data_IF_837064649047
#
_entry.id   IF_837064649047
#
_cell.length_a   1.000
_cell.length_b   1.000
_cell.length_c   1.000
_cell.angle_alpha   90.00
_cell.angle_beta   90.00
_cell.angle_gamma   90.00
#
_symmetry.space_group_name_H-M   'P 1'
#
loop_
_entity.id
_entity.type
_entity.pdbx_description
1 polymer ?
#
# COMPACT_ATOMS: atom_id res chain seq x y z
N UNK A 1 -19.85 14.93 -38.80
CA UNK A 1 -19.06 13.24 -38.98
C UNK A 1 -20.69 12.53 -38.31
N UNK A 2 -20.39 11.50 -39.26
CA UNK A 2 -21.68 10.72 -38.80
C UNK A 2 -21.76 10.05 -37.43
N UNK A 3 -22.76 9.43 -37.02
CA UNK A 3 -23.19 8.90 -35.68
C UNK A 3 -22.37 7.74 -35.35
N UNK A 4 -22.82 6.94 -36.80
CA UNK A 4 -21.93 5.85 -36.48
C UNK A 4 -20.27 5.73 -36.83
N UNK A 5 -19.79 7.08 -37.31
CA UNK A 5 -18.02 7.45 -37.28
C UNK A 5 -17.65 7.54 -35.47
N UNK A 6 -18.77 8.08 -34.79
CA UNK A 6 -18.61 8.39 -33.18
C UNK A 6 -18.40 7.09 -32.60
N UNK A 7 -19.37 6.28 -32.86
CA UNK A 7 -19.55 4.95 -32.18
C UNK A 7 -18.39 3.94 -32.30
N UNK A 8 -17.60 4.30 -33.74
CA UNK A 8 -16.48 3.15 -34.06
C UNK A 8 -15.33 4.01 -33.02
N UNK A 9 -15.05 5.22 -32.95
CA UNK A 9 -13.93 6.07 -32.39
C UNK A 9 -14.05 5.65 -31.30
N UNK A 10 -15.30 5.67 -30.37
CA UNK A 10 -15.50 5.35 -28.99
C UNK A 10 -15.21 4.04 -28.96
N UNK A 11 -15.87 2.96 -29.89
CA UNK A 11 -15.37 1.36 -29.39
C UNK A 11 -14.21 1.12 -29.94
N UNK A 12 -13.28 2.36 -30.42
CA UNK A 12 -12.26 2.02 -30.71
C UNK A 12 -11.09 2.30 -29.18
N UNK A 13 -11.13 2.99 -28.77
CA UNK A 13 -10.48 3.61 -27.90
C UNK A 13 -11.02 2.55 -26.37
N UNK A 14 -11.76 2.28 -25.97
CA UNK A 14 -12.52 1.51 -24.85
C UNK A 14 -11.61 0.09 -25.63
N UNK A 15 -11.43 -0.05 -26.62
CA UNK A 15 -11.07 -1.59 -27.26
C UNK A 15 -9.74 -1.12 -26.87
N UNK A 16 -9.09 -0.17 -27.22
CA UNK A 16 -7.37 0.28 -26.96
C UNK A 16 -7.00 -0.27 -25.90
N UNK A 17 -7.64 0.76 -24.94
CA UNK A 17 -7.75 1.02 -23.47
C UNK A 17 -7.03 -0.60 -22.98
N UNK A 18 -8.41 -1.20 -22.88
CA UNK A 18 -8.58 -2.84 -22.92
C UNK A 18 -7.95 -3.55 -22.79
N UNK A 19 -6.94 -3.51 -24.31
CA UNK A 19 -6.05 -4.08 -24.70
C UNK A 19 -4.42 -4.02 -24.02
N UNK A 20 -4.12 -2.77 -23.78
CA UNK A 20 -3.21 -1.97 -23.37
C UNK A 20 -3.17 -2.41 -21.49
N UNK A 21 -4.39 -2.47 -20.99
CA UNK A 21 -4.59 -2.95 -19.91
C UNK A 21 -4.11 -4.31 -19.67
N UNK A 22 -4.57 -4.90 -20.62
CA UNK A 22 -4.10 -6.70 -20.54
C UNK A 22 -3.02 -6.66 -20.69
N UNK A 23 -1.80 -5.90 -21.69
CA UNK A 23 -0.71 -6.26 -21.67
C UNK A 23 0.09 -5.90 -20.30
N UNK A 24 -0.05 -5.07 -20.09
CA UNK A 24 0.58 -4.33 -18.52
C UNK A 24 0.02 -5.53 -17.49
N UNK A 25 -1.27 -5.80 -17.14
CA UNK A 25 -1.28 -6.64 -16.36
C UNK A 25 -0.94 -8.12 -16.74
N UNK A 26 -0.29 -8.75 -18.20
CA UNK A 26 0.33 -9.88 -18.25
C UNK A 26 1.41 -10.05 -18.01
N UNK A 27 2.52 -8.46 -18.56
CA UNK A 27 3.26 -8.10 -17.63
C UNK A 27 3.65 -8.42 -16.66
N UNK A 28 3.06 -7.43 -15.32
CA UNK A 28 3.22 -7.33 -13.90
C UNK A 28 2.94 -9.11 -13.16
N UNK A 29 2.19 -10.00 -14.14
CA UNK A 29 2.12 -11.07 -13.74
C UNK A 29 3.00 -11.59 -13.97
N UNK A 30 3.99 -11.97 -14.98
CA UNK A 30 4.81 -12.49 -15.57
C UNK A 30 6.39 -12.02 -14.90
N UNK A 31 6.38 -10.99 -14.55
CA UNK A 31 7.23 -10.56 -13.80
C UNK A 31 7.09 -10.60 -12.62
N UNK A 32 5.83 -10.58 -11.20
CA UNK A 32 5.64 -11.17 -10.58
C UNK A 32 6.06 -12.56 -10.31
N UNK A 33 5.46 -13.82 -11.02
CA UNK A 33 5.92 -14.67 -11.08
C UNK A 33 7.70 -15.05 -11.03
N UNK A 34 8.15 -14.55 -11.83
CA UNK A 34 9.73 -14.76 -12.00
C UNK A 34 10.34 -14.29 -10.26
N UNK A 35 9.78 -13.00 -9.83
CA UNK A 35 10.33 -12.76 -8.87
C UNK A 35 9.72 -13.36 -7.89
N UNK A 36 8.98 -14.08 -7.49
CA UNK A 36 8.48 -15.33 -6.56
C UNK A 36 8.81 -16.41 -6.70
N UNK A 37 9.06 -17.20 -7.61
CA UNK A 37 10.27 -18.26 -7.91
C UNK A 37 11.78 -18.17 -7.73
N UNK A 38 12.36 -17.06 -7.86
CA UNK A 38 13.50 -16.31 -7.58
C UNK A 38 14.02 -16.26 -6.45
N UNK A 39 12.68 -15.50 -5.18
CA UNK A 39 13.07 -15.84 -3.72
C UNK A 39 12.51 -17.05 -3.32
N UNK A 40 12.07 -17.84 -3.69
CA UNK A 40 10.94 -18.54 -3.29
C UNK A 40 12.48 -19.88 -3.39
N UNK A 41 13.11 -20.19 -4.69
CA UNK A 41 14.64 -20.64 -4.84
C UNK A 41 15.60 -20.11 -3.90
N UNK A 42 15.69 -18.94 -3.37
CA UNK A 42 17.00 -18.64 -2.60
C UNK A 42 16.43 -18.89 -1.17
N UNK A 43 15.29 -18.91 -1.01
CA UNK A 43 14.55 -19.21 0.64
C UNK A 43 14.88 -20.67 0.75
N UNK A 44 14.86 -21.92 -0.12
CA UNK A 44 14.54 -23.01 0.03
C UNK A 44 16.31 -23.44 0.15
N UNK A 45 17.05 -22.78 -0.79
CA UNK A 45 18.50 -22.90 -0.67
C UNK A 45 19.06 -22.66 0.64
N UNK A 46 18.35 -21.61 1.27
CA UNK A 46 18.48 -21.11 2.61
C UNK A 46 18.41 -21.84 3.64
N UNK A 47 17.03 -22.45 3.46
CA UNK A 47 16.60 -23.57 4.63
C UNK A 47 17.36 -24.80 4.88
N UNK A 48 17.31 -25.28 2.88
CA UNK A 48 18.35 -26.53 2.87
C UNK A 48 20.07 -26.21 3.24
N UNK A 49 20.12 -25.64 3.63
CA UNK A 49 21.37 -25.02 3.81
C UNK A 49 22.04 -25.31 5.02
N UNK A 50 20.73 -24.58 5.83
CA UNK A 50 20.48 -24.68 7.41
C UNK A 50 20.14 -25.46 7.92
N UNK A 51 18.73 -26.34 7.47
CA UNK A 51 18.83 -27.74 8.16
C UNK A 51 19.79 -29.07 7.89
N UNK A 52 20.78 -28.29 6.58
CA UNK A 52 21.90 -29.81 6.59
C UNK A 52 23.02 -29.39 7.85
N UNK A 53 22.91 -27.95 8.04
CA UNK A 53 24.23 -27.82 9.06
C UNK A 53 23.45 -28.44 10.21
N UNK A 54 22.28 -28.27 10.81
CA UNK A 54 21.63 -28.94 11.93
C UNK A 54 21.94 -30.78 11.95
N UNK A 55 21.82 -31.00 10.48
CA UNK A 55 21.91 -32.56 10.40
C UNK A 55 22.65 -33.18 10.52
N UNK A 56 24.32 -31.86 10.03
CA UNK A 56 25.88 -32.19 10.74
C UNK A 56 25.69 -32.25 11.69
N UNK A 57 25.91 -31.35 12.14
CA UNK A 57 25.68 -31.29 13.83
C UNK A 57 25.13 -32.84 14.66
N UNK A 58 24.06 -33.19 14.23
CA UNK A 58 23.10 -34.28 14.84
C UNK A 58 23.67 -35.75 14.44
N UNK A 59 24.64 -35.83 13.21
CA UNK A 59 25.41 -36.33 13.02
C UNK A 59 26.49 -36.51 13.72
N UNK A 60 27.13 -35.66 13.77
CA UNK A 60 28.64 -35.87 14.80
C UNK A 60 28.10 -36.15 15.99
N UNK A 61 27.31 -35.66 16.69
CA UNK A 61 26.60 -36.17 17.96
C UNK A 61 26.62 -37.77 18.08
N UNK A 62 25.46 -38.02 17.24
CA UNK A 62 25.24 -39.66 16.91
C UNK A 62 26.03 -40.09 16.83
N UNK A 63 26.97 -39.95 16.29
CA UNK A 63 28.50 -40.83 15.95
C UNK A 63 29.64 -40.67 16.82
N UNK A 64 29.75 -39.33 17.74
CA UNK A 64 30.09 -39.76 19.30
C UNK A 64 29.90 -40.41 20.60
N UNK A 65 28.78 -40.62 20.28
CA UNK A 65 27.80 -41.80 21.26
C UNK A 65 27.95 -43.12 20.53
N UNK A 66 28.35 -43.32 19.69
CA UNK A 66 28.86 -44.76 18.91
C UNK A 66 27.55 -45.61 18.51
N UNK A 67 26.67 -44.59 17.82
CA UNK A 67 24.93 -44.81 17.29
C UNK A 67 25.53 -46.13 16.16
N UNK A 68 24.88 -46.98 15.95
CA UNK A 68 24.81 -48.04 14.77
C UNK A 68 24.31 -47.14 13.32
N UNK A 69 23.51 -46.51 13.30
CA UNK A 69 22.89 -45.89 12.50
C UNK A 69 23.05 -44.49 12.42
N UNK A 70 23.99 -43.62 12.54
CA UNK A 70 24.14 -42.09 12.79
C UNK A 70 22.64 -41.00 11.47
N UNK A 71 23.04 -41.96 10.65
CA UNK A 71 21.96 -41.22 9.65
C UNK A 71 20.83 -41.85 9.64
N UNK A 72 20.17 -42.59 10.08
CA UNK A 72 18.93 -43.14 10.50
C UNK A 72 17.95 -42.27 11.38
N UNK A 73 19.12 -42.06 12.66
CA UNK A 73 18.79 -41.01 13.78
C UNK A 73 18.69 -39.57 13.21
N UNK A 74 19.55 -38.95 12.41
CA UNK A 74 19.13 -37.45 11.78
C UNK A 74 17.97 -37.66 11.39
N UNK A 75 17.98 -38.67 10.29
CA UNK A 75 17.21 -38.50 8.85
C UNK A 75 15.20 -38.12 10.30
N UNK A 76 15.51 -39.51 11.28
CA UNK A 76 14.22 -39.81 11.85
C UNK A 76 14.11 -38.35 12.83
N UNK A 77 15.11 -38.01 13.16
CA UNK A 77 15.12 -36.71 13.98
C UNK A 77 14.32 -35.34 13.36
N UNK A 78 14.96 -35.32 11.96
CA UNK A 78 14.30 -34.32 11.24
C UNK A 78 12.74 -34.42 10.52
N UNK A 79 12.95 -35.65 10.26
CA UNK A 79 11.46 -35.76 9.71
C UNK A 79 10.25 -36.00 10.74
N UNK A 80 10.19 -36.60 11.79
CA UNK A 80 9.33 -36.05 12.95
C UNK A 80 9.20 -34.89 13.21
N UNK A 81 7.64 -34.09 12.75
CA UNK A 81 6.78 -33.51 13.10
C UNK A 81 5.65 -33.70 12.29
N UNK A 82 4.47 -33.57 13.07
CA UNK A 82 3.00 -33.72 12.81
C UNK A 82 2.18 -33.26 11.77
N UNK A 83 2.95 -32.04 10.82
CA UNK A 83 2.24 -31.78 10.15
C UNK A 83 2.15 -31.76 8.53
N UNK A 84 1.48 -32.33 7.33
CA UNK A 84 2.16 -32.45 5.99
C UNK A 84 3.05 -31.25 5.52
N UNK A 85 4.73 -31.72 5.27
CA UNK A 85 6.04 -31.10 5.69
C UNK A 85 6.00 -30.68 4.07
N UNK A 86 5.83 -29.44 3.77
CA UNK A 86 6.62 -29.17 2.61
C UNK A 86 7.98 -29.58 2.16
N UNK A 87 8.67 -30.78 3.07
CA UNK A 87 9.86 -30.37 3.01
C UNK A 87 9.86 -32.23 3.50
N UNK A 88 10.71 -33.08 2.49
CA UNK A 88 11.00 -34.67 3.27
C UNK A 88 13.07 -34.75 2.92
N UNK A 89 13.29 -35.23 3.84
CA UNK A 89 14.46 -35.34 4.29
C UNK A 89 14.85 -36.70 4.23
N UNK A 90 16.03 -37.56 3.25
CA UNK A 90 15.80 -38.62 2.92
C UNK A 90 17.25 -39.60 3.14
N UNK A 91 17.75 -40.71 3.10
CA UNK A 91 19.34 -40.95 3.31
C UNK A 91 19.26 -41.03 1.54
N UNK A 92 20.75 -40.00 1.83
CA UNK A 92 21.12 -39.90 0.17
C UNK A 92 22.51 -41.08 -0.03
N UNK A 93 22.87 -42.14 -1.02
CA UNK A 93 23.28 -42.09 -1.54
C UNK A 93 24.03 -41.88 -3.01
N UNK A 94 25.36 -41.51 -3.33
CA UNK A 94 26.01 -40.74 -4.21
C UNK A 94 25.69 -41.67 -5.51
N UNK A 95 25.58 -42.94 -5.78
CA UNK A 95 25.13 -43.65 -6.93
C UNK A 95 23.69 -43.15 -7.25
N UNK A 96 22.66 -42.56 -6.38
CA UNK A 96 21.38 -42.06 -6.92
C UNK A 96 20.89 -40.99 -7.83
N UNK A 97 22.63 -40.18 -7.60
CA UNK A 97 22.31 -38.69 -8.40
C UNK A 97 23.59 -37.87 -7.94
N UNK A 98 23.82 -36.55 -8.44
CA UNK A 98 24.79 -35.86 -8.75
C UNK A 98 24.64 -35.28 -6.87
N UNK A 99 25.50 -34.84 -6.24
CA UNK A 99 25.80 -33.85 -5.29
C UNK A 99 25.59 -32.58 -5.24
N UNK A 100 25.14 -32.11 -5.24
CA UNK A 100 24.56 -30.26 -5.43
C UNK A 100 23.10 -29.93 -4.91
N UNK A 101 22.45 -28.64 -5.75
CA UNK A 101 21.34 -28.48 -5.85
C UNK A 101 20.59 -29.13 -6.89
N UNK A 102 19.65 -29.45 -7.43
CA UNK A 102 18.45 -29.54 -8.59
C UNK A 102 17.32 -28.66 -8.55
N UNK A 103 16.96 -28.10 -9.57
CA UNK A 103 15.51 -27.58 -9.35
C UNK A 103 15.53 -28.71 -10.24
N UNK A 104 13.69 -29.34 -10.18
CA UNK A 104 13.01 -30.07 -11.20
C UNK A 104 11.71 -29.07 -11.43
N UNK A 105 11.82 -28.19 -12.51
CA UNK A 105 10.49 -27.53 -12.31
C UNK A 105 9.28 -27.64 -12.81
N UNK A 106 9.64 -29.17 -14.07
CA UNK A 106 8.24 -29.77 -14.01
C UNK A 106 7.48 -30.45 -12.67
N UNK A 107 8.17 -30.43 -11.75
CA UNK A 107 7.54 -31.42 -10.62
C UNK A 107 7.79 -29.98 -9.21
N UNK A 108 7.93 -28.83 -9.35
CA UNK A 108 8.40 -27.72 -8.64
C UNK A 108 8.97 -28.30 -7.14
N UNK A 109 9.94 -29.18 -7.41
CA UNK A 109 10.74 -29.61 -6.41
C UNK A 109 11.83 -29.17 -6.29
N UNK A 110 12.18 -28.81 -5.19
CA UNK A 110 13.59 -27.81 -5.19
C UNK A 110 14.38 -29.19 -4.47
N UNK A 111 15.43 -29.37 -5.19
CA UNK A 111 16.05 -30.91 -4.04
C UNK A 111 17.80 -30.53 -4.00
N UNK A 112 17.99 -30.68 -2.37
CA UNK A 112 19.41 -30.40 -2.35
C UNK A 112 19.79 -31.72 -1.40
N UNK A 113 20.79 -31.65 -2.10
CA UNK A 113 21.68 -33.44 -1.53
C UNK A 113 23.14 -32.93 -1.15
N UNK A 114 23.55 -33.21 0.12
CA UNK A 114 24.95 -32.83 0.35
C UNK A 114 25.17 -34.04 1.46
N UNK A 115 26.84 -34.75 0.77
CA UNK A 115 27.56 -35.42 1.58
C UNK A 115 28.04 -35.25 2.82
N UNK A 116 27.79 -35.84 3.83
CA UNK A 116 28.54 -35.40 5.19
C UNK A 116 29.76 -36.01 5.06
N UNK A 117 30.59 -34.96 5.79
CA UNK A 117 31.98 -34.59 5.81
C UNK A 117 32.87 -35.61 6.29
N UNK A 118 32.27 -37.20 6.82
CA UNK A 118 33.01 -38.35 7.18
C UNK A 118 32.19 -39.82 6.98
N UNK A 119 31.85 -39.68 5.73
CA UNK A 119 31.49 -41.18 5.10
C UNK A 119 30.83 -40.87 3.54
N UNK A 120 31.76 -41.04 3.03
CA UNK A 120 31.73 -41.09 1.30
C UNK A 120 30.88 -41.91 0.64
N UNK A 121 30.01 -43.22 1.58
CA UNK A 121 29.09 -43.52 1.18
C UNK A 121 27.10 -43.20 1.55
N UNK A 122 27.36 -42.04 2.49
CA UNK A 122 26.28 -41.99 3.27
C UNK A 122 26.34 -40.63 3.27
N UNK A 123 24.96 -39.83 2.47
CA UNK A 123 24.70 -38.37 2.66
C UNK A 123 23.14 -38.27 3.15
N UNK A 124 22.69 -37.05 2.90
CA UNK A 124 21.08 -36.85 3.10
C UNK A 124 20.68 -35.84 2.14
N UNK A 125 19.53 -36.27 1.76
CA UNK A 125 18.71 -35.50 0.49
C UNK A 125 17.55 -34.97 1.35
N UNK A 126 17.66 -33.39 0.94
CA UNK A 126 16.40 -32.54 1.46
C UNK A 126 15.70 -32.73 0.20
N UNK A 127 14.48 -32.31 0.05
CA UNK A 127 13.61 -32.69 -0.83
C UNK A 127 12.57 -31.58 -0.36
N UNK A 128 12.44 -30.50 -0.69
CA UNK A 128 11.59 -29.38 -0.69
C UNK A 128 10.20 -29.06 -1.64
N UNK A 129 9.43 -29.53 -1.80
CA UNK A 129 8.16 -28.96 -2.69
C UNK A 129 7.72 -27.46 -1.93
N UNK A 130 8.77 -26.82 -3.39
CA UNK A 130 8.64 -25.24 -3.22
C UNK A 130 7.58 -25.17 -4.07
N UNK A 131 6.41 -25.22 -3.57
CA UNK A 131 4.99 -24.42 -4.54
C UNK A 131 4.90 -23.20 -5.15
N UNK A 132 4.98 -22.89 -6.24
CA UNK A 132 5.30 -21.51 -6.74
C UNK A 132 4.66 -20.40 -6.23
N UNK A 133 4.34 -19.41 -5.35
CA UNK A 133 3.93 -18.53 -4.81
C UNK A 133 3.02 -18.21 -5.90
N UNK A 134 1.89 -17.89 -6.26
CA UNK A 134 1.08 -17.35 -7.25
C UNK A 134 1.25 -15.98 -7.36
N UNK A 135 0.58 -15.22 -8.30
CA UNK A 135 0.54 -13.68 -8.44
C UNK A 135 0.59 -13.11 -7.25
N UNK A 136 1.53 -12.17 -6.52
CA UNK A 136 1.72 -11.60 -5.58
C UNK A 136 1.22 -12.26 -4.61
N UNK A 137 1.88 -13.67 -4.37
CA UNK A 137 1.63 -14.45 -3.08
C UNK A 137 0.56 -15.24 -2.78
N UNK A 138 -0.49 -14.86 -4.00
CA UNK A 138 -1.67 -16.05 -3.67
C UNK A 138 -1.58 -17.08 -3.27
N UNK A 139 -2.19 -17.56 -2.30
CA UNK A 139 -2.18 -18.95 -1.48
C UNK A 139 -3.01 -20.25 -2.30
N UNK A 140 -4.07 -19.57 -2.92
CA UNK A 140 -5.40 -20.48 -3.92
C UNK A 140 -5.17 -19.84 -5.40
N UNK A 141 -6.17 -20.59 -6.64
CA UNK A 141 -6.25 -20.37 -7.69
C UNK A 141 -7.17 -19.49 -7.69
N UNK A 142 -8.14 -19.40 -6.73
CA UNK A 142 -9.48 -18.29 -6.65
C UNK A 142 -8.43 -16.91 -6.25
N UNK A 143 -7.75 -17.35 -4.93
CA UNK A 143 -7.51 -15.99 -4.98
C UNK A 143 -6.25 -14.80 -5.72
N UNK A 144 -5.37 -16.02 -6.80
CA UNK A 144 -4.47 -15.94 -7.80
C UNK A 144 -5.74 -15.06 -9.12
N UNK A 145 -6.48 -15.51 -9.50
CA UNK A 145 -7.35 -15.09 -10.25
C UNK A 145 -8.15 -14.01 -9.99
N UNK A 146 -8.77 -13.38 -8.78
CA UNK A 146 -9.06 -12.36 -8.31
C UNK A 146 -8.13 -11.33 -8.29
N UNK A 147 -6.56 -11.77 -7.77
CA UNK A 147 -5.75 -10.66 -7.87
C UNK A 147 -5.12 -9.89 -9.43
N UNK A 148 -5.33 -11.07 -10.25
CA UNK A 148 -4.78 -10.66 -11.54
C UNK A 148 -6.37 -9.57 -11.87
N UNK A 149 -7.47 -10.48 -11.89
CA UNK A 149 -8.60 -9.62 -12.32
C UNK A 149 -8.65 -7.87 -11.70
N UNK A 150 -8.54 -7.62 -10.34
CA UNK A 150 -8.24 -6.70 -9.95
C UNK A 150 -7.00 -5.41 -10.39
N UNK A 151 -5.79 -6.25 -10.28
CA UNK A 151 -5.05 -5.59 -11.05
C UNK A 151 -5.32 -4.86 -12.47
N UNK A 152 -6.03 -6.17 -13.31
CA UNK A 152 -6.48 -5.33 -14.61
C UNK A 152 -7.25 -4.21 -14.80
N UNK A 153 -8.16 -4.46 -13.96
CA UNK A 153 -9.39 -3.37 -13.45
C UNK A 153 -8.85 -1.62 -12.86
N UNK A 154 -7.21 -1.97 -11.95
CA UNK A 154 -6.95 -1.12 -11.77
C UNK A 154 -6.01 -0.19 -12.70
N UNK A 155 -5.22 -0.90 -13.56
CA UNK A 155 -4.71 -0.82 -15.16
C UNK A 155 -5.54 -0.29 -15.88
N UNK A 156 -6.90 -1.13 -16.19
CA UNK A 156 -8.01 -0.31 -17.15
C UNK A 156 -8.33 1.23 -16.56
N UNK A 157 -8.90 1.30 -15.42
CA UNK A 157 -9.63 2.35 -15.04
C UNK A 157 -8.23 3.30 -14.92
N UNK A 158 -6.93 3.25 -14.46
CA UNK A 158 -5.55 4.36 -14.49
C UNK A 158 -5.41 5.00 -15.92
N UNK A 159 -5.65 3.97 -17.14
CA UNK A 159 -5.21 4.07 -17.84
C UNK A 159 -6.11 4.99 -18.97
N UNK A 160 -7.84 4.40 -18.70
CA UNK A 160 -8.63 4.90 -18.89
C UNK A 160 -8.93 6.74 -19.08
N UNK A 161 -8.44 6.76 -17.30
CA UNK A 161 -8.59 8.17 -16.65
C UNK A 161 -7.84 9.10 -17.32
N UNK A 162 -6.38 8.41 -17.81
CA UNK A 162 -5.08 9.13 -18.30
C UNK A 162 -5.32 9.57 -19.57
N UNK A 163 -5.96 8.43 -20.55
CA UNK A 163 -5.95 8.84 -21.89
C UNK A 163 -6.99 9.80 -22.18
N UNK A 164 -8.08 10.24 -20.84
CA UNK A 164 -9.30 10.78 -21.24
C UNK A 164 -8.67 11.96 -20.65
N UNK A 165 -7.66 12.49 -20.10
CA UNK A 165 -7.30 13.68 -19.32
C UNK A 165 -6.08 14.08 -20.20
N UNK A 166 -5.47 13.45 -20.83
CA UNK A 166 -4.29 13.70 -21.75
C UNK A 166 -4.74 13.80 -22.84
N UNK A 167 -6.14 13.61 -23.40
CA UNK A 167 -7.01 13.89 -24.62
C UNK A 167 -7.61 14.89 -24.16
N UNK A 168 -7.45 16.04 -23.33
CA UNK A 168 -8.20 17.35 -24.00
C UNK A 168 -8.67 18.08 -25.16
N UNK A 169 -9.76 17.83 -25.88
CA UNK A 169 -10.39 18.38 -26.73
C UNK A 169 -9.47 19.17 -28.09
N UNK A 170 -8.14 18.96 -27.85
CA UNK A 170 -7.49 19.62 -29.52
C UNK A 170 -6.79 18.54 -30.37
N UNK A 171 -7.93 17.56 -30.35
CA UNK A 171 -8.08 16.94 -31.90
C UNK A 171 -9.12 17.48 -32.86
N UNK A 172 -9.09 18.65 -32.60
CA UNK A 172 -9.78 19.61 -33.67
C UNK A 172 -9.13 19.60 -34.74
N UNK A 173 -9.20 18.36 -36.06
CA UNK A 173 -8.82 18.49 -37.13
C UNK A 173 -8.38 20.00 -37.43
N UNK A 174 -7.22 20.52 -37.71
CA UNK A 174 -6.61 21.56 -38.60
C UNK A 174 -7.88 22.48 -38.54
N UNK A 175 -8.01 23.60 -37.60
CA UNK A 175 -7.75 24.90 -37.55
C UNK A 175 -6.83 25.18 -37.06
N UNK A 176 -5.68 25.70 -37.85
CA UNK A 176 -4.35 26.46 -36.94
C UNK A 176 -4.65 26.96 -35.21
N UNK A 177 -4.00 26.88 -34.53
CA UNK A 177 -3.39 27.97 -33.37
C UNK A 177 -3.16 28.92 -34.09
N UNK A 178 -3.98 30.25 -34.29
CA UNK A 178 -3.56 31.43 -34.69
C UNK A 178 -3.37 32.04 -33.67
N UNK A 179 -1.47 32.31 -33.29
CA UNK A 179 -0.90 33.14 -32.32
C UNK A 179 -1.62 34.59 -32.34
N UNK A 180 -2.03 35.26 -33.32
CA UNK A 180 -2.36 36.28 -33.75
C UNK A 180 -3.76 36.79 -33.11
N UNK A 181 -3.72 36.69 -31.96
CA UNK A 181 -5.04 37.46 -31.48
C UNK A 181 -4.84 39.24 -31.79
N UNK A 182 -3.39 39.39 -31.72
CA UNK A 182 -2.95 40.67 -31.88
C UNK A 182 -3.33 41.23 -33.46
N UNK A 183 -2.75 40.11 -34.66
CA UNK A 183 -2.60 40.50 -35.96
C UNK A 183 -3.90 40.17 -36.83
N UNK A 184 -5.24 39.62 -35.65
CA UNK A 184 -6.53 40.29 -36.35
C UNK A 184 -7.13 41.45 -35.85
N UNK A 185 -6.64 41.57 -34.47
CA UNK A 185 -6.72 42.60 -34.50
C UNK A 185 -6.42 44.10 -35.10
N UNK A 186 -5.68 43.89 -35.84
CA UNK A 186 -5.06 44.66 -36.77
C UNK A 186 -5.43 44.42 -38.06
N UNK A 187 -5.64 43.13 -38.59
CA UNK A 187 -6.35 43.20 -39.96
C UNK A 187 -7.38 43.18 -40.18
N UNK A 188 -8.32 43.14 -38.95
CA UNK A 188 -10.17 43.34 -38.76
C UNK A 188 -10.17 45.12 -38.91
N UNK A 189 -8.67 45.74 -38.65
CA UNK A 189 -9.22 47.44 -38.82
C UNK A 189 -8.74 47.97 -40.39
N UNK A 190 -7.88 47.01 -41.01
CA UNK A 190 -7.58 47.58 -42.05
C UNK A 190 -8.25 47.31 -43.28
N UNK A 191 -9.19 46.04 -43.11
CA UNK A 191 -10.00 45.53 -44.56
C UNK A 191 -11.42 45.76 -44.64
N UNK A 192 -11.73 47.07 -44.35
CA UNK A 192 -13.17 47.43 -44.18
C UNK A 192 -12.86 48.57 -45.08
N UNK A 193 -12.99 48.54 -46.72
CA UNK A 193 -12.83 49.19 -47.62
C UNK A 193 -14.78 49.82 -47.25
N UNK A 194 -14.89 51.51 -47.53
CA UNK A 194 -16.13 51.80 -47.70
C UNK A 194 -16.93 51.30 -48.36
N UNK A 195 -18.27 50.83 -47.42
CA UNK A 195 -19.87 50.20 -48.10
C UNK A 195 -20.55 51.23 -47.90
N UNK A 196 -21.72 52.01 -48.86
CA UNK A 196 -22.43 52.78 -48.19
C UNK A 196 -23.43 52.08 -47.49
N UNK A 197 -24.80 52.67 -47.09
CA UNK A 197 -26.13 52.54 -47.05
C UNK A 197 -26.50 51.55 -45.65
N UNK A 198 -26.03 52.13 -44.49
CA UNK A 198 -27.38 51.92 -43.51
C UNK A 198 -28.13 50.70 -43.21
N UNK A 199 -27.69 49.72 -43.11
CA UNK A 199 -28.40 48.73 -42.26
C UNK A 199 -28.16 49.13 -40.71
N UNK A 200 -29.24 49.81 -40.08
CA UNK A 200 -29.76 49.41 -38.60
C UNK A 200 -29.30 48.75 -38.06
N UNK A 201 -28.29 48.30 -37.45
CA UNK A 201 -27.33 47.51 -36.10
C UNK A 201 -28.19 47.94 -35.12
N UNK A 202 -29.51 47.71 -35.27
CA UNK A 202 -30.32 47.44 -33.80
C UNK A 202 -29.31 47.54 -32.45
N UNK A 203 -29.17 48.18 -32.30
CA UNK A 203 -28.39 48.23 -30.82
C UNK A 203 -28.40 46.96 -29.73
N UNK A 204 -28.38 46.03 -29.41
CA UNK A 204 -28.45 45.07 -28.84
C UNK A 204 -29.69 45.24 -28.00
N UNK A 205 -30.81 44.46 -27.43
CA UNK A 205 -32.44 44.95 -27.27
C UNK A 205 -31.53 45.31 -25.94
N UNK A 206 -32.08 45.89 -25.11
CA UNK A 206 -31.75 46.75 -23.95
C UNK A 206 -31.97 45.41 -22.68
N UNK A 207 -33.77 44.67 -23.17
CA UNK A 207 -33.93 44.01 -22.01
C UNK A 207 -32.87 42.65 -22.27
N UNK A 208 -32.27 42.44 -23.31
CA UNK A 208 -31.48 41.13 -23.67
C UNK A 208 -30.52 41.07 -22.50
N UNK A 209 -29.71 42.34 -23.01
CA UNK A 209 -28.40 42.56 -21.78
C UNK A 209 -29.00 42.57 -20.59
N UNK A 210 -30.13 43.04 -19.91
CA UNK A 210 -30.46 43.38 -18.51
C UNK A 210 -31.05 41.62 -18.15
N UNK A 211 -31.25 40.69 -18.55
CA UNK A 211 -31.93 39.44 -18.52
C UNK A 211 -30.64 38.39 -18.60
N UNK A 212 -29.60 38.38 -19.81
CA UNK A 212 -28.07 38.10 -19.27
C UNK A 212 -27.72 38.49 -18.26
N UNK A 213 -27.72 40.00 -17.48
CA UNK A 213 -26.94 40.08 -16.10
C UNK A 213 -27.55 39.63 -15.53
N UNK A 214 -29.01 39.17 -15.47
CA UNK A 214 -29.57 38.82 -14.32
C UNK A 214 -29.39 37.39 -14.25
N UNK A 215 -29.57 36.82 -15.29
CA UNK A 215 -28.80 34.93 -15.52
C UNK A 215 -27.99 34.94 -14.71
N UNK A 216 -26.81 35.80 -15.30
CA UNK A 216 -25.31 35.55 -14.74
C UNK A 216 -24.88 35.94 -13.50
N UNK A 217 -25.73 36.58 -12.60
CA UNK A 217 -26.21 37.37 -11.58
C UNK A 217 -26.83 35.69 -10.31
N UNK A 218 -27.72 35.33 -10.85
CA UNK A 218 -28.05 34.22 -9.95
C UNK A 218 -26.76 32.84 -10.43
N UNK A 219 -26.36 32.72 -11.43
CA UNK A 219 -25.56 31.89 -11.41
C UNK A 219 -24.36 31.82 -10.58
N UNK A 220 -23.77 33.43 -10.46
CA UNK A 220 -22.44 33.47 -9.64
C UNK A 220 -22.69 33.05 -8.39
N UNK A 221 -23.87 33.73 -8.13
CA UNK A 221 -24.31 33.98 -6.60
C UNK A 221 -24.43 32.40 -6.14
N UNK A 222 -25.36 31.87 -6.93
CA UNK A 222 -25.36 29.89 -6.92
C UNK A 222 -23.65 29.55 -6.73
N UNK A 223 -22.79 29.52 -7.82
CA UNK A 223 -21.96 29.37 -7.69
C UNK A 223 -21.13 30.06 -6.11
N UNK A 224 -20.89 30.84 -5.54
CA UNK A 224 -20.58 32.08 -4.41
C UNK A 224 -20.91 30.62 -3.47
N UNK A 225 -22.23 30.32 -3.07
CA UNK A 225 -23.06 29.10 -2.54
C UNK A 225 -22.37 28.04 -2.15
N UNK A 226 -22.40 27.43 -3.32
CA UNK A 226 -21.31 26.11 -3.73
C UNK A 226 -19.93 26.28 -3.18
N UNK A 227 -19.31 27.31 -3.05
CA UNK A 227 -17.68 27.51 -3.27
C UNK A 227 -17.57 27.60 -1.40
N UNK A 228 -18.45 28.39 -1.15
CA UNK A 228 -18.79 28.38 0.66
C UNK A 228 -18.59 27.09 1.24
N UNK A 229 -19.88 26.11 0.24
CA UNK A 229 -19.77 24.78 1.31
C UNK A 229 -18.73 24.04 0.92
N UNK A 230 -18.00 24.10 -0.15
CA UNK A 230 -17.02 23.20 -0.51
C UNK A 230 -16.26 23.74 0.41
N UNK A 231 -15.51 25.03 1.05
CA UNK A 231 -14.32 25.46 1.98
C UNK A 231 -15.28 24.54 3.03
N UNK A 232 -16.40 24.92 3.22
CA UNK A 232 -17.26 24.33 4.96
C UNK A 232 -16.82 22.56 4.99
N UNK A 233 -16.92 21.87 4.51
CA UNK A 233 -16.60 20.89 3.81
C UNK A 233 -15.09 20.07 3.87
N UNK A 234 -14.13 20.96 3.51
CA UNK A 234 -12.81 21.21 3.37
C UNK A 234 -12.12 21.17 4.49
N UNK A 235 -12.63 22.41 5.12
CA UNK A 235 -12.21 22.66 6.79
C UNK A 235 -12.48 21.63 7.64
N UNK A 236 -13.58 20.96 7.46
CA UNK A 236 -14.27 19.72 8.71
C UNK A 236 -13.66 18.04 7.54
N UNK A 237 -13.08 18.60 7.00
CA UNK A 237 -12.51 16.96 6.50
C UNK A 237 -11.08 17.34 7.30
N UNK A 238 -10.30 18.25 7.24
CA UNK A 238 -8.84 18.73 7.44
C UNK A 238 -9.03 19.14 8.81
N UNK A 239 -10.01 19.43 9.77
CA UNK A 239 -10.04 18.92 11.06
C UNK A 239 -10.15 17.69 11.89
N UNK A 240 -11.04 16.61 10.87
CA UNK A 240 -11.27 15.34 11.28
C UNK A 240 -10.41 14.67 10.93
N UNK A 241 -9.11 14.75 10.09
CA UNK A 241 -7.75 13.80 9.21
C UNK A 241 -7.05 14.51 10.24
N UNK A 242 -6.45 15.88 11.25
CA UNK A 242 -5.70 16.09 12.27
C UNK A 242 -6.69 15.17 13.30
N UNK A 243 -7.53 15.10 13.99
CA UNK A 243 -8.09 14.34 14.83
C UNK A 243 -7.36 13.04 15.07
N UNK A 244 -8.05 12.66 13.52
CA UNK A 244 -7.55 11.27 12.66
C UNK A 244 -5.86 10.84 13.30
N UNK A 245 -4.87 11.70 12.56
CA UNK A 245 -3.79 11.39 12.69
C UNK A 245 -4.03 11.52 14.13
N UNK A 246 -3.30 12.54 15.08
CA UNK A 246 -3.53 12.44 16.48
C UNK A 246 -3.57 11.25 16.99
N UNK A 247 -4.98 10.66 16.82
CA UNK A 247 -5.64 9.00 17.76
C UNK A 247 -4.70 7.90 17.44
N UNK A 248 -4.40 8.45 15.75
CA UNK A 248 -3.53 6.98 15.14
C UNK A 248 -1.75 7.07 15.85
N UNK A 249 -1.13 8.37 15.89
CA UNK A 249 0.15 8.89 16.69
C UNK A 249 -0.08 8.33 18.41
N UNK A 250 -0.89 8.54 18.83
CA UNK A 250 -1.14 8.25 19.91
C UNK A 250 -1.66 6.32 19.91
N UNK A 251 -2.24 5.71 19.69
CA UNK A 251 -2.36 4.10 19.19
C UNK A 251 -0.72 3.87 18.72
N UNK A 252 0.00 4.23 17.96
CA UNK A 252 1.43 3.99 17.21
C UNK A 252 2.32 4.00 18.55
N UNK A 253 2.27 5.00 19.56
CA UNK A 253 3.22 5.50 20.35
C UNK A 253 2.91 4.71 21.33
N UNK A 254 1.90 3.91 22.09
CA UNK A 254 1.33 2.84 23.00
C UNK A 254 1.59 1.77 22.24
N UNK A 255 1.62 1.46 21.00
CA UNK A 255 2.18 0.34 20.37
C UNK A 255 3.71 -0.20 20.59
N UNK A 256 4.43 1.06 19.89
CA UNK A 256 5.63 0.49 19.91
C UNK A 256 6.48 0.77 21.48
N UNK A 257 5.26 1.53 22.45
CA UNK A 257 5.82 1.52 23.76
C UNK A 257 5.43 0.16 24.51
N UNK A 258 4.37 -0.51 24.11
CA UNK A 258 4.65 -2.12 24.84
C UNK A 258 5.49 -2.82 23.93
N UNK A 259 5.59 -2.99 22.32
CA UNK A 259 6.83 -3.43 21.95
C UNK A 259 8.20 -3.94 22.50
N UNK A 260 8.43 -2.11 23.13
CA UNK A 260 9.83 -1.60 23.66
C UNK A 260 10.03 -2.91 25.02
N UNK A 261 9.01 -3.21 25.83
CA UNK A 261 8.34 -3.11 27.21
C UNK A 261 8.97 -5.05 27.12
N UNK A 262 8.12 -5.51 25.95
CA UNK A 262 8.24 -6.77 25.76
C UNK A 262 9.84 -6.67 25.43
N UNK A 263 10.28 -6.28 24.58
CA UNK A 263 12.18 -6.68 24.52
C UNK A 263 12.83 -6.10 25.35
N UNK A 264 12.56 -5.05 26.46
CA UNK A 264 13.23 -5.71 27.72
C UNK A 264 12.79 -6.61 28.59
N UNK A 265 11.89 -6.87 29.06
CA UNK A 265 11.23 -8.31 29.49
C UNK A 265 11.84 -9.39 28.83
N UNK A 266 12.42 -9.92 27.75
CA UNK A 266 12.74 -10.43 26.94
C UNK A 266 14.44 -10.59 27.28
N UNK A 267 14.97 -9.33 27.08
CA UNK A 267 16.77 -8.69 27.91
C UNK A 267 16.70 -9.56 29.61
N UNK A 268 15.66 -9.13 30.22
CA UNK A 268 15.42 -9.63 31.57
C UNK A 268 15.73 -11.32 31.73
N UNK A 269 14.46 -11.88 30.72
CA UNK A 269 14.37 -13.31 30.82
C UNK A 269 16.08 -14.27 30.02
N UNK A 270 16.36 -13.34 29.26
CA UNK A 270 17.76 -13.69 28.67
C UNK A 270 18.72 -14.03 30.21
N UNK A 271 18.66 -12.78 30.50
CA UNK A 271 19.71 -12.85 32.05
C UNK A 271 19.40 -13.84 32.89
N UNK A 272 18.67 -14.22 33.11
CA UNK A 272 18.15 -14.53 34.15
C UNK A 272 18.42 -16.19 33.68
N UNK A 273 18.26 -16.81 32.33
CA UNK A 273 18.20 -18.04 32.02
C UNK A 273 19.88 -18.10 32.25
N UNK A 274 20.76 -17.23 31.72
CA UNK A 274 22.12 -17.29 31.85
C UNK A 274 22.65 -16.94 33.68
N UNK A 275 21.78 -16.43 34.34
CA UNK A 275 22.27 -16.64 35.83
C UNK A 275 21.81 -18.15 36.40
N UNK A 276 20.82 -18.77 35.72
CA UNK A 276 20.35 -19.64 36.35
C UNK A 276 21.51 -20.89 35.67
N UNK A 277 22.11 -20.77 34.49
CA UNK A 277 23.00 -21.74 34.15
C UNK A 277 24.40 -21.81 34.84
N UNK A 278 24.61 -20.67 35.45
CA UNK A 278 25.59 -20.50 35.77
C UNK A 278 25.92 -20.75 37.34
N UNK A 279 24.83 -20.27 37.82
CA UNK A 279 24.13 -20.93 39.68
C UNK A 279 24.08 -22.44 39.24
N UNK A 280 23.81 -23.55 38.49
CA UNK A 280 23.23 -25.08 38.15
C UNK A 280 24.80 -25.75 38.22
N UNK A 281 25.87 -24.20 37.33
CA UNK A 281 27.31 -25.51 37.31
C UNK A 281 27.61 -25.24 38.72
N UNK A 282 27.52 -23.63 39.38
CA UNK A 282 28.38 -23.95 41.13
C UNK A 282 27.48 -24.67 41.74
N UNK A 283 26.43 -24.81 41.43
CA UNK A 283 25.85 -25.72 42.64
C UNK A 283 26.22 -27.34 42.40
N UNK A 284 26.21 -28.05 40.70
CA UNK A 284 26.95 -29.43 40.59
C UNK A 284 28.58 -28.95 41.27
N UNK A 285 29.00 -28.44 41.06
CA UNK A 285 30.57 -28.23 41.45
C UNK A 285 30.66 -28.23 43.21
N UNK A 286 29.64 -28.47 44.10
CA UNK A 286 29.51 -27.71 45.51
C UNK A 286 28.98 -29.37 45.83
N UNK A 287 27.83 -29.99 44.67
CA UNK A 287 27.57 -31.14 45.59
C UNK A 287 28.68 -32.64 45.11
N UNK A 288 29.78 -32.61 43.83
CA UNK A 288 31.04 -33.28 43.73
C UNK A 288 31.89 -32.78 45.09
N UNK A 289 32.10 -31.92 45.45
CA UNK A 289 33.09 -31.16 46.72
C UNK A 289 32.52 -31.63 47.79
N UNK A 290 31.22 -31.62 48.15
CA UNK A 290 30.56 -32.05 49.33
C UNK A 290 30.57 -33.41 49.57
N UNK A 291 30.48 -34.25 48.51
CA UNK A 291 30.67 -35.79 48.05
C UNK A 291 32.51 -36.23 48.44
N UNK A 292 32.99 -35.60 48.11
CA UNK A 292 34.62 -35.54 48.59
C UNK A 292 35.08 -35.73 49.63
N UNK A 293 34.28 -34.57 50.91
CA UNK A 293 34.72 -34.45 52.15
C UNK A 293 33.98 -35.43 53.19
N UNK A 294 33.43 -36.51 52.62
CA UNK A 294 32.74 -37.48 53.13
C UNK A 294 31.51 -37.33 54.00
N UNK A 295 31.26 -38.40 55.30
CA UNK A 295 29.93 -38.09 55.64
C UNK A 295 29.97 -36.64 56.63
N UNK A 296 30.68 -35.85 57.04
CA UNK A 296 30.76 -34.51 57.60
C UNK A 296 30.10 -33.82 56.82
N UNK A 297 29.90 -33.59 55.05
CA UNK A 297 29.81 -32.51 54.47
C UNK A 297 28.13 -32.91 54.08
N UNK A 298 27.59 -34.27 54.20
CA UNK A 298 26.16 -34.66 53.91
C UNK A 298 25.24 -33.97 54.19
N UNK A 299 24.92 -32.86 55.02
CA UNK A 299 24.15 -31.87 55.07
C UNK A 299 24.19 -30.46 53.81
N UNK A 300 25.54 -30.52 53.49
CA UNK A 300 25.62 -29.54 52.68
C UNK A 300 25.34 -30.15 51.10
N UNK A 301 26.22 -31.27 51.04
CA UNK A 301 25.43 -32.13 49.73
C UNK A 301 23.84 -32.15 49.59
N UNK A 302 22.96 -32.40 50.73
CA UNK A 302 21.39 -31.99 50.40
C UNK A 302 20.96 -30.58 50.28
N UNK A 303 21.67 -29.87 50.85
CA UNK A 303 21.45 -28.41 50.17
C UNK A 303 21.83 -27.91 49.08
N UNK A 304 22.66 -28.45 48.57
CA UNK A 304 22.91 -28.45 46.85
C UNK A 304 22.14 -28.73 45.84
N UNK A 305 21.37 -30.22 46.73
CA UNK A 305 20.62 -31.08 45.63
C UNK A 305 19.58 -30.07 45.84
N UNK A 306 18.62 -29.71 46.80
CA UNK A 306 17.52 -28.94 46.80
C UNK A 306 17.43 -27.62 45.77
N UNK A 307 19.19 -26.45 45.89
CA UNK A 307 19.74 -26.02 45.50
C UNK A 307 19.10 -26.07 43.82
N UNK A 308 19.70 -27.42 42.98
CA UNK A 308 19.68 -27.60 41.85
C UNK A 308 18.51 -27.88 41.94
N UNK A 309 17.39 -28.47 42.45
CA UNK A 309 16.01 -28.91 42.00
C UNK A 309 15.08 -26.91 41.79
N UNK A 310 15.45 -26.22 42.85
CA UNK A 310 15.17 -25.46 42.73
C UNK A 310 15.27 -23.72 41.18
N UNK A 311 16.63 -24.46 40.95
CA UNK A 311 17.46 -23.92 39.41
C UNK A 311 16.50 -24.63 38.48
N UNK A 312 17.00 -26.15 38.69
CA UNK A 312 15.78 -26.56 37.55
C UNK A 312 14.24 -26.11 37.24
N UNK A 313 13.74 -25.81 38.03
CA UNK A 313 12.83 -25.31 38.28
C UNK A 313 12.41 -23.74 37.63
N UNK A 314 13.42 -22.68 37.85
CA UNK A 314 13.45 -21.26 37.23
C UNK A 314 13.91 -21.75 35.76
N UNK A 315 14.63 -22.47 35.08
CA UNK A 315 14.88 -22.67 34.21
C UNK A 315 13.61 -22.89 32.81
N UNK A 316 12.76 -24.22 33.63
CA UNK A 316 11.47 -24.42 33.07
C UNK A 316 10.57 -22.99 32.98
N UNK A 317 10.60 -22.16 34.48
CA UNK A 317 9.52 -21.18 34.46
C UNK A 317 10.22 -20.21 33.04
N UNK A 318 11.20 -19.57 32.84
CA UNK A 318 12.15 -18.95 32.58
C UNK A 318 11.61 -19.51 30.57
N UNK A 319 11.58 -20.49 30.56
CA UNK A 319 11.34 -21.06 28.97
C UNK A 319 9.73 -20.90 28.77
N UNK A 320 8.78 -21.13 29.92
CA UNK A 320 7.50 -20.69 29.98
C UNK A 320 7.55 -19.51 29.51
N UNK A 321 8.38 -18.69 30.63
CA UNK A 321 8.18 -16.73 29.98
C UNK A 321 8.32 -16.41 28.60
N UNK A 322 9.33 -17.11 27.86
CA UNK A 322 10.53 -16.69 26.86
C UNK A 322 9.39 -16.82 25.51
N UNK A 323 8.45 -18.35 25.61
CA UNK A 323 7.37 -18.53 24.96
C UNK A 323 6.17 -17.67 25.03
N UNK A 324 5.86 -17.25 26.17
CA UNK A 324 4.75 -16.06 26.41
C UNK A 324 5.19 -14.50 25.63
N UNK A 325 6.67 -14.51 25.96
CA UNK A 325 6.85 -13.52 25.51
C UNK A 325 7.54 -12.88 23.66
N UNK A 326 7.91 -14.37 23.08
CA UNK A 326 7.16 -14.63 21.44
C UNK A 326 6.44 -14.54 21.04
N UNK A 327 5.06 -14.83 21.16
CA UNK A 327 3.79 -14.78 21.21
C UNK A 327 3.62 -13.57 21.40
N UNK A 328 3.68 -12.84 22.43
CA UNK A 328 3.58 -11.14 22.23
C UNK A 328 4.12 -10.71 21.50
N UNK A 329 5.46 -10.83 20.83
CA UNK A 329 6.03 -10.09 19.58
C UNK A 329 5.22 -10.83 18.35
N UNK A 330 5.00 -11.71 18.17
CA UNK A 330 4.45 -11.99 16.98
C UNK A 330 2.83 -11.24 17.01
N UNK A 331 2.37 -10.87 17.61
CA UNK A 331 1.36 -10.37 17.93
C UNK A 331 0.96 -9.25 17.69
N UNK A 332 1.94 -8.51 18.08
CA UNK A 332 2.37 -6.76 18.01
C UNK A 332 2.90 -6.36 17.13
N UNK A 333 3.97 -7.08 16.12
CA UNK A 333 5.14 -6.75 15.52
C UNK A 333 4.21 -6.38 13.90
N UNK A 334 2.87 -7.19 13.56
CA UNK A 334 2.43 -6.70 12.42
C UNK A 334 1.24 -5.80 12.91
N UNK A 335 1.23 -5.51 14.23
CA UNK A 335 0.12 -4.09 14.65
C UNK A 335 0.99 -2.66 14.50
N UNK A 336 2.87 -3.01 15.09
CA UNK A 336 3.39 -1.91 14.74
C UNK A 336 3.93 -1.47 13.71
N UNK A 337 4.03 -2.45 12.68
CA UNK A 337 3.62 -2.09 11.15
C UNK A 337 2.02 -1.42 10.63
N UNK A 338 1.22 -1.95 10.90
CA UNK A 338 -0.25 -1.57 10.37
C UNK A 338 -0.46 0.03 11.11
N UNK A 339 -0.11 0.24 12.33
CA UNK A 339 0.19 1.52 12.42
C UNK A 339 0.99 2.95 12.06
N UNK A 340 1.96 2.07 12.20
CA UNK A 340 2.49 3.14 10.93
C UNK A 340 2.90 3.83 9.69
N UNK A 341 2.26 2.24 8.75
CA UNK A 341 1.43 2.90 7.67
C UNK A 341 -0.31 3.37 7.76
N UNK A 342 -0.58 3.05 8.55
CA UNK A 342 -1.56 3.91 9.06
C UNK A 342 -1.62 5.69 9.36
N UNK A 343 -0.26 5.79 10.15
CA UNK A 343 -0.04 7.21 10.15
C UNK A 343 0.33 7.69 9.32
N UNK A 344 1.10 7.01 8.33
CA UNK A 344 1.58 8.24 7.09
C UNK A 344 0.11 8.09 6.16
N UNK A 345 -0.40 7.46 6.10
CA UNK A 345 -1.35 6.96 5.23
C UNK A 345 -2.01 8.84 5.33
N UNK A 346 -2.74 8.66 6.89
CA UNK A 346 -3.27 10.20 7.69
C UNK A 346 -2.77 10.99 7.25
N UNK A 347 -0.98 11.19 6.94
CA UNK A 347 0.11 12.38 6.83
C UNK A 347 -0.40 13.09 5.87
N UNK A 348 -0.49 12.32 5.19
CA UNK A 348 -0.58 12.36 3.23
C UNK A 348 -1.92 13.09 3.23
N UNK A 349 -3.25 12.54 3.56
CA UNK A 349 -4.16 13.02 3.64
C UNK A 349 -4.37 14.66 4.47
N UNK A 350 -3.54 14.60 5.38
CA UNK A 350 -3.83 16.01 6.34
C UNK A 350 -3.08 16.68 5.25
N UNK A 351 -2.07 16.35 4.66
CA UNK A 351 -0.97 17.53 3.77
C UNK A 351 -1.84 17.80 2.36
N UNK A 352 -2.39 16.81 2.09
CA UNK A 352 -3.58 16.74 0.61
C UNK A 352 -4.61 18.02 1.19
N UNK A 353 -5.29 17.27 2.69
CA UNK A 353 -6.44 18.74 3.18
C UNK A 353 -5.80 20.10 2.72
N UNK A 354 -4.45 20.43 3.50
CA UNK A 354 -4.00 21.78 3.76
C UNK A 354 -3.69 22.34 2.37
N UNK A 355 -3.40 21.68 1.47
CA UNK A 355 -3.24 22.22 0.02
C UNK A 355 -4.45 22.43 -0.53
N UNK A 356 -5.47 21.47 -0.04
CA UNK A 356 -6.78 21.90 -0.72
C UNK A 356 -7.72 23.44 -0.01
N UNK A 357 -7.30 23.70 1.62
CA UNK A 357 -8.01 24.79 1.71
C UNK A 357 -7.31 25.62 1.53
N UNK A 358 -5.34 25.52 0.90
CA UNK A 358 -4.63 27.40 0.57
C UNK A 358 -5.39 27.18 -1.01
N UNK A 359 -5.53 26.28 -1.93
CA UNK A 359 -6.32 26.43 -3.68
C UNK A 359 -7.42 27.09 -3.17
N UNK A 360 -8.55 26.69 -2.45
CA UNK A 360 -9.69 27.14 -2.05
C UNK A 360 -9.83 28.53 -1.37
N UNK A 361 -8.31 28.99 -0.87
CA UNK A 361 -8.21 30.68 -0.18
C UNK A 361 -7.66 30.98 -1.34
N UNK A 362 -6.48 30.97 -2.04
CA UNK A 362 -6.00 31.26 -3.43
C UNK A 362 -8.23 31.74 -4.54
N UNK A 363 -8.57 30.54 -4.55
CA UNK A 363 -9.40 30.68 -5.89
C UNK A 363 -10.36 31.87 -4.98
N UNK A 364 -11.04 32.00 -3.17
CA UNK A 364 -11.86 32.94 -2.99
C UNK A 364 -11.36 34.50 -3.46
N UNK A 365 -9.94 34.37 -3.28
CA UNK A 365 -9.66 36.04 -3.18
C UNK A 365 -9.61 36.29 -4.73
N UNK A 366 -9.14 35.53 -5.29
CA UNK A 366 -9.36 35.83 -6.76
C UNK A 366 -10.60 35.98 -7.61
N UNK A 367 -11.61 35.44 -6.93
CA UNK A 367 -13.10 36.05 -7.26
C UNK A 367 -13.59 36.76 -6.60
N UNK A 368 -13.25 36.97 -5.06
CA UNK A 368 -13.43 38.32 -4.20
C UNK A 368 -12.91 39.66 -5.13
N UNK A 369 -11.23 39.34 -5.53
CA UNK A 369 -11.25 40.37 -7.39
C UNK A 369 -11.79 40.46 -8.05
N UNK A 370 -12.27 39.93 -8.72
CA UNK A 370 -13.65 40.05 -9.89
C UNK A 370 -14.57 40.79 -9.47
N UNK A 371 -15.07 39.73 -8.35
CA UNK A 371 -16.51 40.74 -7.69
C UNK A 371 -16.28 42.41 -7.20
N UNK A 372 -14.98 42.79 -6.67
CA UNK A 372 -15.06 43.79 -6.64
C UNK A 372 -14.65 44.82 -8.25
N UNK A 373 -14.01 43.96 -9.01
CA UNK A 373 -13.78 44.74 -10.74
C UNK A 373 -15.19 44.78 -10.65
N UNK A 374 -15.82 44.13 -11.05
CA UNK A 374 -17.39 43.93 -11.28
C UNK A 374 -18.21 45.12 -10.92
N UNK A 375 -18.41 45.10 -9.39
CA UNK A 375 -19.14 46.24 -8.82
C UNK A 375 -18.66 48.03 -9.44
N UNK A 376 -16.78 47.82 -9.56
CA UNK A 376 -16.46 49.22 -9.68
C UNK A 376 -16.89 49.72 -11.22
N UNK A 377 -17.24 48.54 -12.43
CA UNK A 377 -17.65 48.60 -13.46
C UNK A 377 -18.79 49.26 -13.64
N UNK A 378 -19.91 48.26 -13.17
CA UNK A 378 -21.20 48.88 -12.74
C UNK A 378 -21.25 50.11 -12.07
N UNK A 379 -20.70 50.74 -11.14
CA UNK A 379 -20.21 52.13 -10.65
C UNK A 379 -19.93 52.81 -12.00
N UNK A 380 -19.17 52.49 -12.43
CA UNK A 380 -18.65 53.16 -13.92
C UNK A 380 -19.69 53.66 -15.31
N UNK A 381 -20.36 52.63 -15.13
CA UNK A 381 -21.71 52.67 -16.46
C UNK A 381 -22.39 53.86 -15.67
N UNK A 382 -22.57 54.85 -16.68
CA UNK A 382 -23.36 56.12 -16.23
C UNK A 382 -24.99 55.73 -16.25
N UNK A 383 -25.57 55.92 -14.90
CA UNK A 383 -26.70 55.69 -14.84
C UNK A 383 -27.76 56.34 -16.14
N UNK A 384 -28.37 55.49 -16.84
CA UNK A 384 -29.14 56.32 -18.08
C UNK A 384 -29.71 56.65 -17.44
N UNK A 385 -29.54 57.80 -17.72
CA UNK A 385 -30.62 58.83 -17.87
C UNK A 385 -32.37 58.84 -17.56
N UNK A 386 -32.84 58.65 -16.27
CA UNK A 386 -34.25 58.48 -15.99
C UNK A 386 -35.44 59.10 -17.15
N UNK A 387 -35.34 60.21 -18.05
CA UNK A 387 -36.28 60.58 -19.18
C UNK A 387 -36.03 59.60 -20.34
N UNK A 388 -35.75 58.40 -20.08
CA UNK A 388 -36.02 57.32 -21.39
C UNK A 388 -37.67 56.32 -20.74
N UNK A 389 -37.88 56.95 -19.63
CA UNK A 389 -39.07 56.00 -18.89
C UNK A 389 -40.25 56.89 -19.61
N UNK A 390 -40.29 57.73 -19.46
CA UNK A 390 -41.56 58.60 -19.52
C UNK A 390 -42.77 58.32 -21.09
N UNK A 391 -41.46 57.69 -21.75
CA UNK A 391 -42.32 57.69 -23.46
C UNK A 391 -43.18 56.80 -23.75
N UNK A 392 -43.45 56.02 -22.75
CA UNK A 392 -45.03 54.59 -23.29
C UNK A 392 -45.98 54.77 -22.40
N UNK A 393 -46.89 55.62 -21.66
CA UNK A 393 -47.91 55.42 -21.21
C UNK A 393 -48.91 54.74 -22.57
N UNK A 394 -49.03 53.64 -21.99
CA UNK A 394 -50.01 52.62 -23.42
C UNK A 394 -51.29 53.02 -23.56
N UNK A 395 -51.49 53.63 -24.71
CA UNK A 395 -52.97 53.93 -24.73
C UNK A 395 -54.58 53.42 -24.18
N UNK A 396 -55.06 54.17 -23.62
CA UNK A 396 -56.38 53.47 -22.91
C UNK A 396 -57.38 52.47 -23.30
N UNK A 397 -57.27 51.24 -23.59
CA UNK A 397 -58.14 50.48 -23.58
C UNK A 397 -59.68 50.97 -24.07
N UNK A 398 -59.94 51.01 -24.69
CA UNK A 398 -61.12 51.68 -25.27
C UNK A 398 -62.73 50.54 -25.33
N UNK A 399 -63.07 50.73 -23.74
CA UNK A 399 -64.15 49.42 -24.15
C UNK A 399 -65.79 50.04 -25.45
N UNK A 400 -64.99 49.18 -25.79
CA UNK A 400 -66.31 49.01 -26.57
C UNK A 400 -67.93 48.60 -25.98
N UNK A 401 -69.12 49.33 -25.60
CA UNK A 401 -69.92 48.93 -25.22
C UNK A 401 -70.89 47.55 -26.22
N UNK A 402 -71.15 46.73 -25.54
CA UNK A 402 -72.20 45.96 -25.64
C UNK A 402 -73.53 46.09 -24.39
N UNK A 403 -74.81 46.10 -25.17
CA UNK A 403 -75.85 47.03 -24.61
C UNK A 403 -76.14 47.89 -24.87
#
# INVERSE_FOLDING_TARGET
MSVTALKMIKALKWGGTGLLAGLFTLGLHHWSVQLTESTQFENALRWSTQITSQAEGLFLAARQRGERDPVGIVVSALSQGSEPRVMRVTRFNPSMGPVGFHSLPEKKIFEYAKMLTSDEQNGIRIEIEARPARYLGARTSLQNDLLVLFTFLLNFIFLHFTVSATLPGKWSIRGEPIDDAEEIAVAVLQLHPQSPAAQTQSQPDSDFVREWIREATVLLSGLGARVRDLISEARNLTVSASKSRSTVDDLRGRIHGQLNQIRESRASVKLSEQLALQSETLTLNLVIEAARLGPDAQKLGRMCEELHLLIKKLRIQNLGNDTLIRKSEVDFEPLATDADVAFHAYEEIFQAAGKMDEHIRKTTETLLRHAKLNQKLNQSLPALPASAEKATTPPPFRKDRAS
#
